data_IF_364327790580
#
_entry.id   IF_364327790580
#
_cell.length_a   1.000
_cell.length_b   1.000
_cell.length_c   1.000
_cell.angle_alpha   90.00
_cell.angle_beta   90.00
_cell.angle_gamma   90.00
#
_symmetry.space_group_name_H-M   'P 1'
#
loop_
_entity.id
_entity.type
_entity.pdbx_description
1 polymer ?
#
# COMPACT_ATOMS: atom_id res chain seq x y z
N UNK A 1 26.63 1.90 31.30
CA UNK A 1 25.72 1.29 30.25
C UNK A 1 25.74 2.79 29.01
N UNK A 2 26.79 1.54 28.16
CA UNK A 2 26.84 2.51 27.09
C UNK A 2 25.34 2.84 26.24
N UNK A 3 24.97 4.19 26.01
CA UNK A 3 24.02 4.56 25.01
C UNK A 3 24.04 4.05 23.27
N UNK A 4 23.55 2.79 23.12
CA UNK A 4 23.78 2.61 21.68
C UNK A 4 23.04 4.02 20.54
N UNK A 5 24.29 4.57 20.37
CA UNK A 5 23.48 5.88 19.50
C UNK A 5 23.26 4.83 17.55
N UNK A 6 21.85 4.41 17.48
CA UNK A 6 21.16 3.89 16.69
C UNK A 6 21.70 5.15 15.42
N UNK A 7 22.20 5.40 14.38
CA UNK A 7 22.50 5.89 13.23
C UNK A 7 20.92 5.93 12.93
N UNK A 8 20.17 7.34 13.38
CA UNK A 8 18.96 7.43 12.14
C UNK A 8 19.40 8.00 11.04
N UNK A 9 19.05 7.56 10.12
CA UNK A 9 19.24 7.78 8.63
C UNK A 9 19.31 9.51 8.21
N UNK A 10 20.30 10.01 8.20
CA UNK A 10 20.38 11.51 8.12
C UNK A 10 19.36 12.18 6.80
N UNK A 11 19.14 11.68 6.21
CA UNK A 11 18.03 11.63 5.30
C UNK A 11 16.48 10.88 5.77
N UNK A 12 15.88 10.56 6.72
CA UNK A 12 14.93 9.83 6.84
C UNK A 12 13.52 11.29 7.27
N UNK A 13 12.54 10.62 6.38
CA UNK A 13 11.66 11.56 6.64
C UNK A 13 10.61 11.20 8.04
N UNK A 14 10.72 9.62 7.57
CA UNK A 14 9.90 8.96 9.00
C UNK A 14 10.99 8.23 9.25
N UNK A 15 11.00 8.10 10.51
CA UNK A 15 12.03 6.92 11.41
C UNK A 15 11.11 6.29 12.16
N UNK A 16 11.29 4.90 12.29
CA UNK A 16 10.59 4.13 13.59
C UNK A 16 11.49 3.25 14.12
N UNK A 17 11.67 3.38 15.60
CA UNK A 17 12.61 2.17 15.63
C UNK A 17 12.07 0.87 17.37
N UNK A 18 11.76 -0.03 16.72
CA UNK A 18 10.89 -0.56 17.69
C UNK A 18 9.35 -0.53 18.27
N UNK A 19 9.17 0.14 17.26
CA UNK A 19 7.50 1.13 17.60
C UNK A 19 6.24 -0.05 17.82
N UNK A 20 5.41 -0.01 18.73
CA UNK A 20 4.54 -0.66 19.38
C UNK A 20 3.91 -0.64 19.48
N UNK A 21 2.51 -0.60 18.99
CA UNK A 21 0.95 -0.03 19.52
C UNK A 21 0.58 -1.31 20.25
N UNK A 22 -0.07 -1.51 21.27
CA UNK A 22 -0.79 -2.39 22.33
C UNK A 22 -2.29 -1.67 22.50
N UNK A 23 -3.37 -2.35 21.73
CA UNK A 23 -4.65 -2.11 22.80
C UNK A 23 -5.48 -3.34 23.72
N UNK A 24 -6.24 -3.17 24.74
CA UNK A 24 -6.61 -3.93 25.26
C UNK A 24 -6.68 -5.52 24.91
N UNK A 25 -7.23 -5.79 23.46
CA UNK A 25 -7.69 -6.39 22.86
C UNK A 25 -6.66 -7.43 21.04
N UNK A 26 -5.31 -6.16 20.94
CA UNK A 26 -4.96 -6.60 19.59
C UNK A 26 -3.50 -5.61 20.17
N UNK A 27 -2.57 -6.18 19.37
CA UNK A 27 -1.59 -5.32 19.22
C UNK A 27 -1.76 -5.25 17.55
N UNK A 28 -1.80 -3.70 17.45
CA UNK A 28 -1.75 -3.07 16.49
C UNK A 28 -0.65 -2.13 15.41
N UNK A 29 0.57 -2.51 16.35
CA UNK A 29 2.05 -2.71 16.04
C UNK A 29 2.60 -3.23 16.69
N UNK A 30 3.60 -4.16 16.22
CA UNK A 30 4.92 -4.90 16.56
C UNK A 30 6.29 -4.73 16.59
N UNK A 31 6.89 -4.26 17.07
CA UNK A 31 8.48 -3.43 17.00
C UNK A 31 8.59 -3.22 15.67
N UNK A 32 7.73 -2.14 14.80
CA UNK A 32 7.90 -1.85 13.61
C UNK A 32 9.47 -1.27 13.68
N UNK A 33 9.87 -1.56 12.71
CA UNK A 33 11.63 -0.51 12.63
C UNK A 33 11.26 -0.50 10.95
N UNK A 34 11.62 1.38 10.63
CA UNK A 34 11.68 1.65 9.78
C UNK A 34 12.53 3.13 9.25
N UNK A 35 12.88 2.94 8.45
CA UNK A 35 13.59 4.07 7.85
C UNK A 35 12.56 5.08 6.36
N UNK A 36 11.78 5.71 5.91
CA UNK A 36 11.20 6.07 4.76
C UNK A 36 12.30 8.04 4.94
N UNK A 37 12.48 7.30 3.31
CA UNK A 37 13.21 8.86 2.77
C UNK A 37 12.45 9.64 1.91
N UNK A 38 12.78 10.85 1.05
CA UNK A 38 12.26 11.50 0.55
C UNK A 38 11.68 10.73 -0.79
N UNK A 39 10.82 11.47 -0.93
CA UNK A 39 9.42 10.94 -2.29
C UNK A 39 8.64 10.76 -2.01
N UNK A 40 8.08 9.84 -2.95
CA UNK A 40 6.06 8.99 -2.78
C UNK A 40 6.84 7.73 -2.16
N UNK A 41 5.94 7.58 -1.20
CA UNK A 41 6.60 6.13 -0.48
C UNK A 41 4.78 5.55 0.12
N UNK A 42 4.40 4.17 -1.11
CA UNK A 42 3.48 3.39 -0.45
C UNK A 42 3.77 2.33 0.98
N UNK A 43 2.91 2.64 1.48
CA UNK A 43 2.46 1.72 3.02
C UNK A 43 1.00 1.13 2.15
N UNK A 44 1.60 -0.53 2.13
CA UNK A 44 0.85 -1.47 1.95
C UNK A 44 0.64 -2.34 3.02
N UNK A 45 -0.91 -2.84 2.90
CA UNK A 45 -1.16 -3.96 4.09
C UNK A 45 -2.65 -4.06 4.37
N UNK A 46 -3.40 -5.31 4.34
CA UNK A 46 -4.49 -6.00 4.38
C UNK A 46 -4.93 -4.84 5.86
N UNK A 47 -6.55 -4.93 5.92
CA UNK A 47 -7.51 -4.49 6.49
C UNK A 47 -6.92 -4.46 7.92
N UNK A 48 -6.39 -3.78 8.81
CA UNK A 48 -6.22 -4.04 10.24
C UNK A 48 -4.80 -4.21 10.43
N UNK A 49 -4.03 -4.50 9.22
CA UNK A 49 -2.72 -4.42 9.14
C UNK A 49 -1.76 -3.13 10.38
N UNK A 50 -2.46 -2.30 10.86
CA UNK A 50 -1.29 -1.33 11.33
C UNK A 50 -1.36 0.38 10.81
N UNK A 51 -1.36 0.08 9.08
CA UNK A 51 -1.62 1.53 8.24
C UNK A 51 -1.94 2.95 9.45
N UNK A 52 -3.23 2.75 9.55
CA UNK A 52 -3.92 4.22 10.01
C UNK A 52 -3.54 4.33 11.72
N UNK A 53 -3.06 3.36 12.31
CA UNK A 53 -2.32 3.36 13.40
C UNK A 53 -1.34 3.62 13.34
N UNK A 54 -0.32 3.45 12.76
CA UNK A 54 1.30 4.30 12.03
C UNK A 54 0.61 5.11 12.22
N UNK A 55 0.14 6.20 11.07
CA UNK A 55 -0.34 7.11 10.62
C UNK A 55 -1.12 8.42 12.26
N UNK A 56 -1.77 7.82 12.68
CA UNK A 56 -2.18 8.57 14.06
C UNK A 56 -0.65 8.79 14.80
N UNK A 57 0.09 7.67 15.44
CA UNK A 57 1.35 7.62 15.86
C UNK A 57 2.00 8.80 15.23
N UNK A 58 2.75 8.55 14.22
CA UNK A 58 3.40 9.86 13.07
C UNK A 58 2.72 11.36 13.76
N UNK A 59 1.89 11.19 14.01
CA UNK A 59 0.78 12.44 13.93
C UNK A 59 1.08 13.10 15.37
N UNK A 60 1.68 12.17 16.34
CA UNK A 60 1.20 12.71 18.00
C UNK A 60 -0.31 12.94 18.09
N UNK A 61 -1.20 11.82 17.59
CA UNK A 61 -2.76 11.81 17.94
C UNK A 61 -2.53 10.78 18.65
N UNK A 62 -2.06 9.86 18.99
CA UNK A 62 -1.59 8.57 19.95
C UNK A 62 -0.29 7.85 20.23
N UNK A 63 -0.47 7.81 21.45
CA UNK A 63 1.34 7.58 21.93
C UNK A 63 1.57 6.24 21.32
N UNK A 64 2.59 5.84 21.04
CA UNK A 64 3.04 4.31 21.48
C UNK A 64 3.03 3.44 22.75
N UNK A 65 3.40 2.36 22.71
CA UNK A 65 3.17 1.67 23.98
C UNK A 65 4.77 1.61 24.19
N UNK A 66 5.79 1.08 22.98
CA UNK A 66 7.21 0.61 23.37
C UNK A 66 7.17 1.14 21.81
N UNK A 67 8.94 1.54 21.61
CA UNK A 67 9.92 2.13 20.73
C UNK A 67 9.79 3.44 20.78
N UNK A 68 10.11 4.07 19.49
CA UNK A 68 10.33 5.24 19.32
C UNK A 68 10.33 5.70 17.82
N UNK A 69 9.55 7.05 17.44
CA UNK A 69 8.86 7.62 16.30
C UNK A 69 9.20 8.54 15.78
N UNK A 70 10.26 8.84 14.39
CA UNK A 70 10.62 10.64 14.66
C UNK A 70 10.09 10.72 13.38
N UNK A 71 9.80 12.15 12.80
CA UNK A 71 9.00 12.32 11.79
C UNK A 71 9.96 14.06 11.23
N UNK A 72 10.43 13.91 10.22
CA UNK A 72 11.30 15.43 9.72
C UNK A 72 12.38 15.63 10.55
N UNK A 73 13.09 14.12 11.27
CA UNK A 73 13.64 14.68 12.70
C UNK A 73 13.20 15.31 14.23
N UNK A 74 12.18 15.36 14.00
CA UNK A 74 11.56 15.55 15.33
C UNK A 74 10.95 14.22 15.73
N UNK A 75 11.34 14.30 17.22
CA UNK A 75 10.77 13.44 18.02
C UNK A 75 8.86 13.15 18.07
N UNK A 76 8.31 12.14 18.07
CA UNK A 76 6.94 12.29 17.66
C UNK A 76 6.19 12.02 19.42
N UNK A 77 7.12 11.96 20.75
CA UNK A 77 6.81 11.91 21.52
C UNK A 77 6.20 13.01 22.27
N UNK A 78 7.64 13.96 22.42
CA UNK A 78 7.86 15.56 22.46
C UNK A 78 7.06 16.67 21.79
N UNK A 79 7.04 16.16 20.14
CA UNK A 79 7.16 17.40 19.67
C UNK A 79 5.85 16.94 18.45
N UNK A 80 4.96 16.57 18.83
CA UNK A 80 3.43 16.53 18.14
C UNK A 80 3.02 17.56 17.28
N UNK A 81 2.89 18.81 18.26
CA UNK A 81 2.45 20.14 17.76
C UNK A 81 3.29 20.58 16.44
N UNK A 82 4.83 20.60 16.65
CA UNK A 82 5.76 20.87 16.10
C UNK A 82 5.69 20.05 14.69
N UNK A 83 5.67 18.99 14.65
CA UNK A 83 5.14 17.92 12.86
C UNK A 83 4.02 18.32 12.49
N UNK A 84 2.80 18.29 13.45
CA UNK A 84 1.41 18.89 12.31
C UNK A 84 1.36 20.24 11.94
N UNK A 85 2.51 21.39 12.21
CA UNK A 85 2.62 22.04 11.41
C UNK A 85 3.42 22.44 10.27
N UNK A 86 4.05 21.04 10.16
CA UNK A 86 4.70 20.63 9.09
C UNK A 86 4.48 19.36 8.54
N UNK A 87 3.27 19.20 8.80
CA UNK A 87 2.78 17.10 8.23
C UNK A 87 1.07 17.44 7.64
N UNK A 88 1.07 17.49 6.55
CA UNK A 88 -0.64 17.45 5.75
C UNK A 88 -1.02 16.14 6.35
N UNK A 89 -2.26 16.07 6.42
CA UNK A 89 -2.92 14.67 6.73
C UNK A 89 -3.94 14.76 5.88
N UNK A 90 -4.35 14.01 5.10
CA UNK A 90 -6.09 13.18 4.40
C UNK A 90 -6.43 12.29 5.17
N UNK A 91 -7.43 12.21 5.94
CA UNK A 91 -8.27 11.09 6.58
C UNK A 91 -9.20 10.23 5.46
N UNK A 92 -9.10 8.75 5.70
CA UNK A 92 -9.72 7.60 4.95
C UNK A 92 -11.36 8.47 4.69
N UNK A 93 -12.09 8.35 6.07
CA UNK A 93 -13.11 8.52 6.61
C UNK A 93 -13.39 10.26 5.78
N UNK A 94 -14.82 10.19 5.31
CA UNK A 94 -15.62 11.77 5.24
C UNK A 94 -15.43 12.24 6.24
N UNK A 95 -14.81 13.36 6.27
CA UNK A 95 -14.81 14.58 7.28
C UNK A 95 -15.28 15.98 6.93
N UNK A 96 -15.94 16.00 5.32
CA UNK A 96 -16.18 17.33 4.99
C UNK A 96 -17.47 17.83 5.46
N UNK A 97 -18.21 18.89 6.00
CA UNK A 97 -18.93 19.22 6.19
C UNK A 97 -20.10 19.74 4.79
N UNK A 98 -20.98 19.16 4.85
CA UNK A 98 -21.80 19.28 3.60
C UNK A 98 -22.63 20.59 2.73
N UNK A 99 -22.48 21.68 3.81
CA UNK A 99 -23.26 22.62 3.80
C UNK A 99 -22.56 24.27 3.58
N UNK A 100 -20.99 23.35 3.64
CA UNK A 100 -20.32 24.79 2.96
C UNK A 100 -19.21 24.58 2.02
N UNK A 101 -18.87 26.01 1.16
CA UNK A 101 -18.41 25.74 0.02
C UNK A 101 -16.69 24.92 0.31
N UNK A 102 -15.91 24.66 -1.10
CA UNK A 102 -14.68 23.63 -1.13
C UNK A 102 -13.88 25.09 -0.15
N UNK A 103 -13.51 26.31 -1.12
CA UNK A 103 -13.39 27.33 -0.81
C UNK A 103 -13.60 27.58 0.71
N UNK A 104 -14.37 27.64 1.11
CA UNK A 104 -14.55 28.16 3.14
C UNK A 104 -14.32 27.39 3.16
N UNK A 105 -14.32 26.00 3.35
CA UNK A 105 -13.63 24.91 4.25
C UNK A 105 -12.10 24.86 4.24
N UNK A 106 -11.85 25.14 3.21
CA UNK A 106 -9.96 24.87 3.25
C UNK A 106 -9.78 25.86 3.27
N UNK A 107 -10.17 27.63 3.35
CA UNK A 107 -9.48 28.41 4.16
C UNK A 107 -10.03 28.55 5.55
N UNK A 108 -10.81 28.02 6.09
CA UNK A 108 -10.60 27.78 7.36
C UNK A 108 -9.81 26.73 7.77
N UNK A 109 -9.29 25.57 6.99
CA UNK A 109 -8.44 24.87 7.88
C UNK A 109 -6.87 25.78 7.49
N UNK A 110 -6.86 26.35 6.08
CA UNK A 110 -5.59 27.08 6.35
C UNK A 110 -5.43 28.04 7.69
N UNK A 111 -6.56 29.04 8.22
CA UNK A 111 -6.41 30.00 9.20
C UNK A 111 -6.24 29.23 10.48
N UNK A 112 -6.83 27.69 10.82
CA UNK A 112 -6.46 26.96 11.76
C UNK A 112 -4.76 26.91 11.57
N UNK A 113 -4.25 26.12 10.52
CA UNK A 113 -2.79 26.05 10.33
C UNK A 113 -1.95 27.16 10.55
N UNK A 114 -2.73 28.10 10.96
CA UNK A 114 -1.96 30.10 11.41
C UNK A 114 -1.74 30.90 10.33
N UNK A 115 -1.96 30.78 9.09
CA UNK A 115 -2.43 31.24 8.21
C UNK A 115 -2.87 33.03 8.18
N UNK A 116 -2.77 33.89 7.78
CA UNK A 116 -3.23 34.86 7.80
C UNK A 116 -4.24 35.13 6.95
N UNK A 117 -5.26 36.12 7.03
CA UNK A 117 -6.75 35.32 6.37
C UNK A 117 -6.12 35.86 5.01
N UNK A 118 -5.17 37.05 4.23
CA UNK A 118 -5.17 37.42 2.84
C UNK A 118 -4.68 36.18 2.58
N UNK A 119 -3.55 35.58 2.98
CA UNK A 119 -2.11 34.04 2.54
C UNK A 119 -3.43 33.28 2.43
N UNK A 120 -4.02 33.26 3.63
CA UNK A 120 -5.42 31.76 3.82
C UNK A 120 -6.51 31.45 2.29
N UNK A 121 -6.09 32.40 1.81
CA UNK A 121 -7.43 32.68 0.50
C UNK A 121 -6.88 32.82 -0.82
N UNK A 122 -5.57 33.86 -0.76
CA UNK A 122 -4.49 32.85 -1.95
C UNK A 122 -4.06 31.34 -2.21
N UNK A 123 -3.32 31.06 -1.00
CA UNK A 123 -3.10 30.03 -1.20
C UNK A 123 -4.22 28.69 -1.48
N UNK A 124 -5.39 28.99 -0.96
CA UNK A 124 -6.86 27.93 -0.67
C UNK A 124 -6.79 28.29 -2.43
N UNK A 125 -6.82 29.84 -2.96
CA UNK A 125 -7.64 29.23 -4.78
C UNK A 125 -6.25 28.65 -5.64
N UNK A 126 -4.78 28.92 -5.53
CA UNK A 126 -4.37 27.82 -6.04
C UNK A 126 -4.05 26.50 -5.58
N UNK A 127 -4.16 26.27 -4.60
CA UNK A 127 -4.19 24.63 -3.81
C UNK A 127 -5.85 24.07 -4.67
N UNK A 128 -6.68 24.87 -4.62
CA UNK A 128 -8.26 24.06 -5.06
C UNK A 128 -7.55 24.37 -6.84
N UNK A 129 -7.19 24.69 -7.60
CA UNK A 129 -6.73 24.99 -9.01
C UNK A 129 -5.56 23.62 -8.77
N UNK A 130 -4.77 23.49 -8.46
CA UNK A 130 -3.94 22.41 -8.12
C UNK A 130 -4.52 20.78 -8.41
N UNK A 131 -5.55 20.39 -7.22
CA UNK A 131 -6.56 19.64 -7.16
C UNK A 131 -7.15 19.59 -8.16
N UNK A 132 -7.64 20.45 -9.06
CA UNK A 132 -8.45 20.56 -10.11
C UNK A 132 -10.07 20.67 -10.11
N UNK A 133 -10.16 21.26 -8.88
CA UNK A 133 -11.59 21.90 -8.56
C UNK A 133 -11.95 23.64 -8.48
N UNK A 134 -11.12 23.76 -9.41
CA UNK A 134 -11.12 25.60 -9.74
C UNK A 134 -12.42 25.96 -9.92
N UNK A 135 -13.49 25.76 -10.87
CA UNK A 135 -14.55 26.21 -11.20
C UNK A 135 -15.61 25.66 -10.05
N UNK A 136 -15.28 24.43 -9.60
CA UNK A 136 -16.44 23.97 -8.88
C UNK A 136 -16.27 24.61 -7.31
N UNK A 137 -15.36 25.42 -6.78
CA UNK A 137 -14.68 25.88 -5.61
C UNK A 137 -16.17 26.91 -4.70
N UNK A 138 -16.56 27.01 -5.38
CA UNK A 138 -17.94 27.79 -4.26
C UNK A 138 -18.96 27.30 -4.47
N UNK A 139 -19.15 25.53 -4.72
CA UNK A 139 -20.65 24.89 -4.52
C UNK A 139 -20.17 24.07 -3.41
N UNK A 140 -21.49 23.94 -2.67
CA UNK A 140 -21.66 23.52 -1.54
C UNK A 140 -20.71 21.39 -1.73
N UNK A 141 -19.88 21.32 -0.60
CA UNK A 141 -19.26 20.12 -0.75
C UNK A 141 -20.29 18.87 -0.75
N UNK A 142 -21.78 19.12 -0.39
CA UNK A 142 -22.03 18.18 -0.15
C UNK A 142 -23.10 17.34 -1.74
N UNK A 143 -22.90 18.10 -2.37
CA UNK A 143 -23.41 18.34 -4.00
C UNK A 143 -21.87 17.80 -4.56
N UNK A 144 -21.22 17.03 -4.09
CA UNK A 144 -19.73 16.91 -4.95
C UNK A 144 -19.68 15.54 -4.63
N UNK A 145 -19.07 14.85 -6.13
CA UNK A 145 -18.79 13.38 -6.30
C UNK A 145 -18.11 12.68 -5.15
N UNK A 146 -17.64 11.77 -5.16
CA UNK A 146 -16.36 10.98 -4.07
C UNK A 146 -15.44 11.83 -5.07
N UNK A 147 -14.76 11.61 -6.09
CA UNK A 147 -13.49 11.92 -6.26
C UNK A 147 -13.23 13.62 -6.08
N UNK A 148 -13.94 14.32 -6.12
CA UNK A 148 -14.37 16.23 -5.79
C UNK A 148 -14.15 15.62 -4.60
N UNK A 149 -14.88 14.96 -3.39
CA UNK A 149 -14.71 15.14 -2.07
C UNK A 149 -13.15 14.67 -1.71
N UNK A 150 -12.53 13.65 -2.37
CA UNK A 150 -11.09 12.87 -1.92
C UNK A 150 -10.05 14.61 -2.26
N UNK A 151 -10.48 15.14 -3.71
CA UNK A 151 -9.62 16.25 -3.55
C UNK A 151 -9.31 17.51 -3.05
N UNK A 152 -10.66 17.65 -2.24
CA UNK A 152 -10.97 18.59 -1.58
C UNK A 152 -10.37 17.97 0.02
N UNK A 153 -10.39 17.02 0.44
CA UNK A 153 -9.63 16.20 1.70
C UNK A 153 -8.22 16.94 1.45
N UNK A 154 -7.56 16.35 0.00
CA UNK A 154 -6.09 16.26 -0.42
C UNK A 154 -5.75 18.36 -0.16
N UNK A 155 -6.40 18.74 -0.74
CA UNK A 155 -6.62 20.39 -0.69
C UNK A 155 -6.28 20.69 0.60
N UNK A 156 -6.78 20.67 1.81
CA UNK A 156 -7.53 20.71 2.85
C UNK A 156 -5.37 20.09 3.68
N UNK A 157 -5.27 18.78 3.02
CA UNK A 157 -3.73 18.22 3.55
C UNK A 157 -2.75 19.27 2.85
N UNK A 158 -2.89 20.39 2.08
CA UNK A 158 -2.08 20.68 1.26
C UNK A 158 -2.14 21.75 1.71
N UNK A 159 -2.79 23.14 1.95
CA UNK A 159 -2.97 24.12 2.27
C UNK A 159 -1.93 25.46 2.94
N UNK A 160 -1.58 24.16 3.71
CA UNK A 160 -0.44 24.90 4.58
C UNK A 160 1.41 24.75 4.67
N UNK A 161 1.49 24.35 3.01
CA UNK A 161 2.35 24.08 2.84
C UNK A 161 3.65 22.96 3.54
N UNK A 162 3.15 21.81 3.56
CA UNK A 162 3.89 20.90 4.40
C UNK A 162 4.81 20.40 3.66
N UNK A 163 5.71 20.24 4.08
CA UNK A 163 7.08 19.13 4.02
C UNK A 163 6.86 17.71 3.68
N UNK A 164 5.55 17.25 4.66
CA UNK A 164 5.15 15.62 4.35
C UNK A 164 3.68 15.41 3.86
N UNK A 165 3.11 14.42 3.63
CA UNK A 165 1.86 14.61 3.49
C UNK A 165 1.46 12.94 3.67
N UNK A 166 0.71 12.99 5.00
CA UNK A 166 0.29 11.83 4.65
C UNK A 166 -1.16 11.41 4.29
N UNK A 167 -1.71 10.36 3.23
CA UNK A 167 -2.71 10.11 2.69
C UNK A 167 -3.15 8.70 3.01
N UNK A 168 -4.24 8.76 3.81
CA UNK A 168 -4.78 7.51 4.17
C UNK A 168 -5.52 6.79 3.54
N UNK A 169 -5.55 5.80 2.52
CA UNK A 169 -6.73 5.31 1.30
C UNK A 169 -6.87 6.33 0.57
N UNK A 170 -6.54 7.50 -0.29
CA UNK A 170 -7.08 8.24 -0.89
C UNK A 170 -7.28 8.30 -2.46
N UNK A 171 -7.45 6.87 -2.88
CA UNK A 171 -8.06 6.26 -3.96
C UNK A 171 -9.26 5.56 -3.37
N UNK A 172 -10.04 5.21 -1.96
CA UNK A 172 -10.96 4.69 -2.08
C UNK A 172 -12.49 5.45 -2.11
N UNK A 173 -13.34 4.55 -2.50
CA UNK A 173 -14.36 4.82 -3.78
C UNK A 173 -14.45 5.30 -4.89
N UNK A 174 -13.26 5.44 -5.17
CA UNK A 174 -13.12 5.91 -6.73
C UNK A 174 -13.05 5.14 -7.89
N UNK A 175 -14.06 5.38 -9.15
CA UNK A 175 -14.16 4.50 -10.14
C UNK A 175 -12.22 4.42 -10.69
N UNK A 176 -11.88 3.34 -11.54
CA UNK A 176 -10.37 3.21 -11.88
C UNK A 176 -10.02 4.34 -12.89
N UNK A 177 -10.92 5.21 -13.37
CA UNK A 177 -10.18 6.73 -13.99
C UNK A 177 -9.94 7.60 -13.05
N UNK A 178 -10.71 8.30 -12.19
CA UNK A 178 -10.39 8.44 -10.60
C UNK A 178 -9.41 8.18 -10.15
N UNK A 179 -9.28 6.68 -9.87
CA UNK A 179 -7.52 6.94 -9.35
C UNK A 179 -6.91 7.02 -9.44
N UNK A 180 -7.00 6.85 -10.97
CA UNK A 180 -5.59 7.04 -12.13
C UNK A 180 -5.36 8.64 -11.61
N UNK A 181 -5.76 9.26 -11.89
CA UNK A 181 -6.43 10.81 -12.10
C UNK A 181 -5.72 11.45 -10.84
N UNK A 182 -6.25 10.78 -9.30
CA UNK A 182 -5.58 11.08 -7.95
C UNK A 182 -3.85 10.79 -8.16
N UNK A 183 -4.15 9.10 -7.98
CA UNK A 183 -2.26 8.84 -8.30
C UNK A 183 -1.51 9.61 -9.34
N UNK A 184 -2.41 10.30 -9.85
CA UNK A 184 -1.33 11.53 -10.90
C UNK A 184 -1.12 12.96 -10.05
N UNK A 185 -2.13 13.04 -9.44
CA UNK A 185 -1.89 14.77 -8.31
C UNK A 185 -1.17 13.74 -7.36
N UNK A 186 -1.27 13.03 -7.01
CA UNK A 186 -0.21 12.47 -5.90
C UNK A 186 1.39 12.73 -6.41
N UNK A 187 1.31 11.84 -7.63
CA UNK A 187 2.90 11.89 -7.91
C UNK A 187 3.41 13.43 -7.92
N UNK A 188 2.32 14.03 -8.32
CA UNK A 188 2.59 16.00 -8.91
C UNK A 188 3.04 16.66 -7.61
N UNK A 189 2.27 15.95 -5.99
CA UNK A 189 2.22 16.67 -5.43
C UNK A 189 4.37 16.67 -4.82
N UNK A 190 4.74 15.88 -5.08
CA UNK A 190 6.42 15.47 -4.79
C UNK A 190 6.91 16.37 -6.04
N UNK A 191 6.44 15.70 -7.35
CA UNK A 191 7.75 16.42 -8.93
C UNK A 191 7.54 17.57 -8.64
N UNK A 192 6.37 18.34 -8.23
CA UNK A 192 6.30 19.88 -8.88
C UNK A 192 6.49 20.44 -7.64
N UNK A 193 6.35 19.95 -6.29
CA UNK A 193 6.43 21.09 -4.94
C UNK A 193 7.36 20.49 -4.09
N UNK A 194 8.17 19.31 -4.25
CA UNK A 194 9.27 18.44 -3.73
C UNK A 194 8.99 17.85 -2.57
N UNK A 195 7.42 17.65 -2.03
CA UNK A 195 6.86 17.47 -0.96
C UNK A 195 6.89 16.08 -0.51
N UNK A 196 7.20 15.18 0.08
CA UNK A 196 7.37 13.87 0.29
C UNK A 196 6.17 13.36 1.07
N UNK A 197 5.64 11.86 0.49
CA UNK A 197 4.49 11.97 -0.06
C UNK A 197 4.53 10.33 0.85
N UNK A 198 3.68 10.11 1.98
CA UNK A 198 3.34 9.12 2.72
C UNK A 198 1.64 8.34 2.27
N UNK A 199 1.87 7.51 1.33
CA UNK A 199 0.43 7.00 0.97
C UNK A 199 -0.14 5.51 1.30
N UNK A 200 -1.17 5.68 1.79
CA UNK A 200 -1.85 4.21 2.26
C UNK A 200 -2.56 3.30 1.41
N UNK A 201 -2.69 2.16 0.74
CA UNK A 201 -3.23 1.23 -0.16
C UNK A 201 -2.99 -0.04 0.07
N UNK A 202 -4.58 -0.45 -0.21
CA UNK A 202 -4.86 -2.10 0.11
C UNK A 202 -4.53 -3.07 -0.90
N UNK A 203 -4.40 -1.92 -2.06
CA UNK A 203 -4.13 -2.33 -3.39
C UNK A 203 -2.42 -1.72 -4.13
N UNK A 204 -1.73 -3.19 -4.04
CA UNK A 204 -0.33 -2.96 -4.03
C UNK A 204 -0.32 -2.31 -5.83
N UNK A 205 -1.03 -3.07 -6.75
CA UNK A 205 -0.60 -2.30 -8.30
C UNK A 205 -0.75 -0.95 -8.51
N UNK A 206 -1.46 -0.21 -7.36
CA UNK A 206 -2.04 0.91 -7.73
C UNK A 206 -0.40 1.76 -7.27
N UNK A 207 0.20 1.35 -6.69
CA UNK A 207 1.43 2.12 -6.19
C UNK A 207 2.40 1.59 -6.72
N UNK A 208 2.65 0.27 -7.48
CA UNK A 208 3.90 0.01 -8.21
C UNK A 208 4.10 1.42 -9.19
N UNK A 209 3.15 2.34 -9.78
CA UNK A 209 3.25 3.25 -10.72
C UNK A 209 3.69 4.06 -10.43
N UNK A 210 3.28 4.66 -8.88
CA UNK A 210 3.23 6.07 -8.59
C UNK A 210 4.29 6.62 -7.64
N UNK A 211 4.91 5.02 -6.59
CA UNK A 211 5.78 5.80 -5.75
C UNK A 211 7.44 4.72 -5.87
N UNK A 212 8.03 5.53 -5.60
CA UNK A 212 9.65 5.21 -5.39
C UNK A 212 9.65 4.25 -4.51
N UNK A 213 9.28 3.99 -3.72
CA UNK A 213 9.06 3.27 -2.21
C UNK A 213 8.18 2.32 -1.84
N UNK A 214 8.23 1.26 -1.55
CA UNK A 214 7.19 0.57 -1.25
C UNK A 214 7.36 -0.19 0.38
N UNK A 215 6.46 0.09 1.31
CA UNK A 215 6.56 -0.22 2.97
C UNK A 215 5.40 -1.66 2.86
N UNK A 216 5.89 -2.33 3.03
CA UNK A 216 4.77 -3.66 3.53
C UNK A 216 4.74 -4.05 4.97
N UNK A 217 3.56 -3.97 5.50
CA UNK A 217 3.24 -4.14 6.96
C UNK A 217 1.56 -5.12 6.93
N UNK A 218 1.83 -6.35 7.49
CA UNK A 218 1.01 -7.11 8.24
C UNK A 218 0.97 -7.50 9.74
N UNK A 219 -0.34 -7.72 9.75
CA UNK A 219 -0.10 -7.89 11.49
C UNK A 219 0.27 -7.33 12.68
N UNK A 220 0.54 -5.55 11.87
CA UNK A 220 1.33 -4.84 12.60
C UNK A 220 2.84 -4.93 12.56
N UNK A 221 3.41 -5.74 12.15
CA UNK A 221 4.63 -5.99 11.53
C UNK A 221 5.26 -5.73 10.02
N UNK A 222 6.13 -5.47 10.32
CA UNK A 222 7.33 -5.10 8.75
C UNK A 222 7.43 -6.68 8.39
N UNK A 223 6.78 -6.62 6.98
CA UNK A 223 7.20 -7.45 5.94
C UNK A 223 8.41 -6.92 4.98
N UNK A 224 8.28 -6.43 3.88
CA UNK A 224 9.47 -5.57 3.84
C UNK A 224 9.78 -4.52 3.54
N UNK A 225 10.73 -3.76 3.18
CA UNK A 225 10.61 -2.12 2.87
C UNK A 225 11.55 -2.51 1.57
N UNK A 226 11.60 -1.62 0.59
CA UNK A 226 12.40 -1.46 -0.90
C UNK A 226 11.96 -0.80 -1.53
N UNK A 227 12.69 -0.34 -2.65
CA UNK A 227 12.43 0.62 -3.64
C UNK A 227 11.52 -0.07 -4.52
N UNK A 228 10.32 0.49 -5.69
CA UNK A 228 9.41 0.21 -6.59
C UNK A 228 10.66 -0.47 -7.63
N UNK A 229 11.91 0.14 -8.13
CA UNK A 229 12.76 -0.82 -9.21
C UNK A 229 12.81 -1.96 -8.35
N UNK A 230 13.70 -2.09 -7.54
CA UNK A 230 13.43 -3.60 -6.79
C UNK A 230 12.47 -4.62 -6.80
N UNK A 231 11.37 -3.86 -6.71
CA UNK A 231 10.03 -5.22 -6.93
C UNK A 231 9.76 -5.25 -8.53
N UNK A 232 10.26 -4.60 -9.31
CA UNK A 232 9.82 -4.55 -10.75
C UNK A 232 11.55 -4.91 -11.58
N UNK A 233 12.23 -5.57 -10.73
CA UNK A 233 13.19 -6.45 -11.56
C UNK A 233 12.38 -7.40 -12.28
N UNK A 234 13.27 -7.39 -13.32
CA UNK A 234 12.87 -8.13 -14.76
C UNK A 234 13.02 -9.26 -14.41
N UNK A 235 12.45 -10.22 -14.73
CA UNK A 235 12.33 -11.52 -13.95
C UNK A 235 12.86 -12.19 -14.96
N UNK A 236 13.89 -13.50 -14.75
CA UNK A 236 14.75 -14.71 -15.54
C UNK A 236 13.36 -15.42 -16.03
N UNK A 237 12.40 -15.16 -15.96
CA UNK A 237 11.00 -15.92 -16.58
C UNK A 237 10.43 -15.16 -17.77
N UNK A 238 10.59 -16.49 -18.90
CA UNK A 238 9.84 -15.76 -20.02
C UNK A 238 8.03 -16.11 -19.93
N UNK A 239 7.01 -15.32 -19.81
CA UNK A 239 5.73 -15.76 -20.31
C UNK A 239 5.87 -16.03 -22.02
N UNK A 240 4.87 -17.12 -22.34
CA UNK A 240 5.14 -17.17 -23.86
C UNK A 240 3.79 -18.33 -23.84
N UNK A 241 2.91 -17.41 -24.79
CA UNK A 241 1.80 -17.85 -25.53
C UNK A 241 1.74 -17.94 -27.06
N UNK A 242 1.03 -19.49 -27.10
CA UNK A 242 0.71 -20.35 -28.49
C UNK A 242 -0.46 -20.32 -28.76
N UNK A 243 -0.46 -20.34 -30.40
CA UNK A 243 -1.71 -21.01 -30.63
C UNK A 243 -1.64 -22.36 -31.32
N UNK A 244 -2.65 -23.21 -30.83
CA UNK A 244 -2.80 -24.47 -31.40
C UNK A 244 -2.96 -24.57 -32.61
N UNK A 245 -2.67 -25.84 -33.30
CA UNK A 245 -2.40 -26.07 -34.65
C UNK A 245 -3.35 -27.08 -34.91
N UNK A 246 -3.64 -27.68 -36.41
CA UNK A 246 -4.19 -28.62 -36.53
C UNK A 246 -3.23 -30.31 -36.18
N UNK A 247 -2.14 -30.08 -36.31
CA UNK A 247 -1.14 -31.12 -35.90
C UNK A 247 -0.87 -31.56 -34.32
N UNK A 248 -1.32 -30.42 -33.63
CA UNK A 248 -1.34 -30.40 -31.67
C UNK A 248 -2.54 -29.42 -31.61
N UNK A 249 -3.34 -30.05 -31.16
CA UNK A 249 -4.36 -29.35 -30.71
C UNK A 249 -4.60 -28.93 -29.10
N UNK A 250 -3.34 -29.52 -28.90
CA UNK A 250 -2.80 -28.73 -27.46
C UNK A 250 -1.38 -27.90 -27.79
N UNK A 251 -1.33 -26.89 -27.86
CA UNK A 251 -0.17 -25.78 -28.70
C UNK A 251 1.18 -25.95 -27.16
N UNK A 252 0.13 -25.50 -26.35
CA UNK A 252 0.61 -25.15 -25.60
C UNK A 252 1.89 -26.64 -24.66
N UNK A 253 1.04 -27.69 -24.76
CA UNK A 253 1.52 -28.74 -24.16
C UNK A 253 2.72 -29.03 -24.91
N UNK A 254 2.25 -28.89 -26.21
CA UNK A 254 3.36 -29.68 -27.19
C UNK A 254 4.49 -28.85 -27.16
N UNK A 255 4.60 -27.65 -27.03
CA UNK A 255 5.75 -26.53 -26.56
C UNK A 255 6.57 -26.76 -25.50
N UNK A 256 5.57 -27.23 -24.51
CA UNK A 256 6.25 -28.06 -22.87
C UNK A 256 7.05 -28.95 -22.99
N UNK A 257 6.52 -29.90 -23.80
CA UNK A 257 7.68 -30.99 -24.22
C UNK A 257 8.92 -31.09 -24.91
N UNK A 258 9.09 -29.90 -25.97
CA UNK A 258 9.70 -29.54 -26.89
C UNK A 258 11.00 -29.08 -25.82
N UNK A 259 10.55 -27.87 -25.26
CA UNK A 259 11.38 -26.96 -24.25
C UNK A 259 11.86 -28.08 -23.42
N UNK A 260 11.27 -29.07 -22.98
CA UNK A 260 11.61 -29.87 -21.40
C UNK A 260 12.35 -30.73 -22.14
N UNK A 261 12.60 -31.00 -23.34
CA UNK A 261 13.78 -32.16 -24.36
C UNK A 261 14.56 -31.47 -24.47
N UNK A 262 14.54 -29.96 -25.00
CA UNK A 262 15.85 -29.22 -25.23
C UNK A 262 16.60 -28.69 -23.72
N UNK A 263 16.41 -29.12 -22.70
CA UNK A 263 16.94 -28.98 -21.66
C UNK A 263 16.56 -27.69 -21.26
N UNK A 264 15.59 -26.77 -21.34
CA UNK A 264 15.27 -25.63 -20.94
C UNK A 264 14.14 -25.78 -19.52
N UNK A 265 14.57 -25.02 -18.61
CA UNK A 265 13.66 -25.08 -17.11
C UNK A 265 12.72 -24.83 -17.74
N UNK A 266 11.36 -25.53 -16.98
CA UNK A 266 10.42 -24.40 -17.14
C UNK A 266 9.87 -23.57 -15.46
N UNK A 267 9.15 -22.88 -14.80
CA UNK A 267 8.71 -22.15 -13.88
C UNK A 267 7.34 -23.17 -13.52
N UNK A 268 7.20 -23.89 -12.84
CA UNK A 268 6.34 -24.83 -12.24
C UNK A 268 4.76 -23.87 -12.30
N UNK A 269 4.13 -24.37 -12.56
CA UNK A 269 2.46 -23.72 -11.94
C UNK A 269 1.87 -24.00 -10.35
N UNK A 270 2.71 -25.06 -9.92
CA UNK A 270 2.38 -25.58 -8.55
C UNK A 270 2.13 -23.92 -7.93
N UNK A 271 1.03 -22.94 -7.71
CA UNK A 271 0.85 -21.83 -6.66
C UNK A 271 0.38 -21.29 -7.36
N UNK A 272 0.32 -20.90 -9.28
CA UNK A 272 -0.11 -19.26 -9.50
C UNK A 272 -1.24 -19.98 -10.41
N UNK A 273 -2.71 -19.99 -9.46
CA UNK A 273 -4.27 -19.57 -10.09
C UNK A 273 -4.03 -18.91 -11.56
N UNK A 274 -4.05 -19.06 -12.55
CA UNK A 274 -4.52 -17.72 -13.63
C UNK A 274 -5.95 -16.55 -13.01
N UNK A 275 -6.05 -16.75 -11.93
CA UNK A 275 -7.41 -15.97 -11.50
C UNK A 275 -6.92 -14.58 -11.48
N UNK A 276 -6.80 -13.94 -13.05
CA UNK A 276 -6.95 -12.43 -13.14
C UNK A 276 -6.39 -12.11 -14.54
N UNK A 277 -6.13 -13.08 -15.18
CA UNK A 277 -6.33 -12.81 -16.85
C UNK A 277 -7.16 -13.83 -17.97
N UNK A 278 -7.78 -13.01 -18.63
CA UNK A 278 -8.80 -13.53 -19.78
C UNK A 278 -7.48 -14.38 -20.74
N UNK A 279 -7.72 -15.74 -21.03
CA UNK A 279 -7.13 -16.98 -21.11
C UNK A 279 -5.65 -17.44 -20.46
N UNK A 280 -5.77 -18.06 -19.47
CA UNK A 280 -4.89 -18.42 -18.85
C UNK A 280 -4.21 -19.63 -18.79
N UNK A 281 -5.43 -20.32 -19.86
CA UNK A 281 -5.07 -21.56 -19.66
C UNK A 281 -4.14 -22.11 -20.98
N UNK A 282 -3.36 -21.06 -21.32
CA UNK A 282 -2.31 -21.45 -22.95
C UNK A 282 -1.10 -20.62 -22.93
N UNK A 283 -0.67 -20.05 -21.47
CA UNK A 283 0.49 -19.32 -21.25
C UNK A 283 1.82 -20.47 -20.50
N UNK A 284 2.56 -20.80 -21.33
CA UNK A 284 3.65 -21.19 -20.42
C UNK A 284 4.97 -20.51 -19.75
N UNK A 285 5.36 -20.52 -18.59
CA UNK A 285 6.62 -19.86 -18.60
C UNK A 285 8.10 -20.65 -18.07
N UNK A 286 8.76 -20.10 -18.78
CA UNK A 286 10.42 -20.26 -18.87
C UNK A 286 11.08 -19.78 -18.65
N UNK A 287 11.97 -20.76 -17.99
CA UNK A 287 13.31 -19.62 -17.03
C UNK A 287 14.60 -19.26 -18.46
N UNK A 288 14.42 -18.18 -18.35
CA UNK A 288 14.80 -17.26 -19.72
C UNK A 288 16.62 -17.20 -18.97
N UNK A 289 17.50 -18.00 -19.19
CA UNK A 289 19.25 -18.01 -18.89
C UNK A 289 19.92 -16.93 -19.88
N UNK A 290 19.41 -16.56 -20.87
CA UNK A 290 20.30 -15.54 -21.80
C UNK A 290 19.23 -15.82 -22.82
N UNK A 291 20.20 -15.04 -23.86
CA UNK A 291 19.21 -14.78 -25.29
C UNK A 291 19.03 -15.99 -26.22
N UNK A 292 19.31 -17.33 -25.72
CA UNK A 292 19.65 -18.59 -26.47
C UNK A 292 18.53 -19.18 -26.14
N UNK A 293 17.77 -18.91 -24.58
CA UNK A 293 16.33 -19.72 -24.69
C UNK A 293 15.42 -18.67 -25.21
N UNK A 294 15.45 -17.45 -25.80
CA UNK A 294 14.60 -16.74 -26.65
C UNK A 294 14.45 -17.24 -28.33
N UNK A 295 15.89 -18.01 -28.97
CA UNK A 295 16.16 -18.56 -29.78
C UNK A 295 15.73 -20.04 -29.96
N UNK A 296 15.92 -21.11 -28.97
CA UNK A 296 14.96 -22.14 -28.14
C UNK A 296 13.60 -22.28 -28.45
N UNK A 297 13.21 -21.08 -27.99
CA UNK A 297 11.55 -21.02 -28.04
C UNK A 297 11.00 -20.52 -28.98
N UNK A 298 11.36 -19.62 -29.91
CA UNK A 298 11.16 -19.47 -31.36
C UNK A 298 11.46 -20.71 -32.20
N UNK A 299 12.47 -21.06 -31.91
CA UNK A 299 12.53 -22.66 -33.04
C UNK A 299 12.00 -23.61 -32.58
N UNK A 300 11.54 -24.03 -31.63
CA UNK A 300 10.61 -25.22 -31.00
C UNK A 300 9.14 -24.66 -31.29
N UNK A 301 8.82 -23.51 -31.06
CA UNK A 301 7.52 -22.93 -32.07
C UNK A 301 6.99 -23.10 -33.17
N UNK A 302 8.53 -22.58 -34.32
CA UNK A 302 8.50 -22.79 -35.72
C UNK A 302 8.35 -24.05 -35.97
N UNK A 303 9.33 -25.42 -35.20
CA UNK A 303 9.06 -26.64 -35.45
C UNK A 303 8.00 -27.47 -34.99
N UNK A 304 7.27 -26.68 -34.55
CA UNK A 304 5.96 -27.69 -34.17
C UNK A 304 5.01 -26.97 -34.98
N UNK A 305 5.18 -26.08 -35.92
CA UNK A 305 4.29 -25.34 -36.61
C UNK A 305 2.87 -24.58 -36.03
N UNK A 306 3.15 -24.01 -34.55
CA UNK A 306 2.58 -23.15 -33.96
C UNK A 306 2.82 -21.73 -34.11
N UNK A 307 1.64 -21.08 -34.15
CA UNK A 307 1.51 -19.56 -34.08
C UNK A 307 2.23 -19.00 -32.53
N UNK A 308 3.15 -17.84 -32.68
CA UNK A 308 3.41 -17.43 -31.49
C UNK A 308 2.36 -16.04 -31.26
N UNK A 309 1.45 -15.96 -30.10
CA UNK A 309 0.87 -15.15 -30.26
C UNK A 309 1.26 -13.92 -29.07
N UNK A 310 2.47 -14.35 -28.00
CA UNK A 310 3.27 -13.29 -27.19
C UNK A 310 4.34 -14.42 -26.97
N UNK A 311 5.52 -13.39 -26.91
CA UNK A 311 6.74 -13.93 -25.82
C UNK A 311 7.25 -12.52 -25.46
N UNK A 312 7.14 -12.30 -24.16
CA UNK A 312 7.63 -10.99 -23.38
C UNK A 312 8.64 -12.15 -21.86
N UNK A 313 9.27 -10.87 -21.36
CA UNK A 313 9.98 -11.45 -20.13
C UNK A 313 9.02 -10.78 -18.95
N UNK A 314 8.49 -11.71 -17.94
CA UNK A 314 7.55 -11.70 -17.03
C UNK A 314 8.30 -10.41 -15.99
N UNK A 315 7.77 -9.83 -15.83
CA UNK A 315 7.66 -8.72 -14.53
C UNK A 315 6.96 -9.24 -13.37
N UNK A 316 7.79 -9.72 -12.02
CA UNK A 316 7.14 -9.86 -10.91
C UNK A 316 6.09 -8.67 -10.83
N UNK A 317 4.62 -9.00 -10.53
CA UNK A 317 3.80 -7.98 -10.01
C UNK A 317 4.00 -8.08 -7.89
N UNK A 318 4.63 -6.84 -7.76
CA UNK A 318 4.73 -7.14 -6.27
C UNK A 318 3.66 -7.71 -5.20
N UNK A 319 2.01 -8.10 -5.65
CA UNK A 319 1.32 -8.85 -5.36
C UNK A 319 1.70 -10.57 -5.53
N UNK A 320 2.70 -10.89 -6.53
CA UNK A 320 2.98 -11.96 -6.36
C UNK A 320 4.12 -12.46 -5.24
N UNK A 321 5.24 -11.68 -5.29
CA UNK A 321 6.02 -12.18 -3.99
C UNK A 321 5.53 -11.67 -2.75
N UNK A 322 4.19 -11.42 -2.44
CA UNK A 322 3.61 -11.06 -1.01
C UNK A 322 2.80 -12.74 -0.99
N UNK A 323 2.45 -13.28 -2.19
CA UNK A 323 1.77 -14.85 -1.89
C UNK A 323 2.68 -15.63 -1.54
N UNK A 324 3.57 -15.68 -2.31
CA UNK A 324 4.83 -16.97 -2.17
C UNK A 324 5.41 -16.38 -0.12
N UNK A 325 5.47 -15.67 0.43
CA UNK A 325 5.81 -15.22 1.50
C UNK A 325 4.87 -15.62 2.63
N UNK A 326 3.86 -14.94 2.19
CA UNK A 326 2.67 -16.23 3.31
C UNK A 326 2.28 -17.69 3.25
N UNK A 327 2.56 -17.92 1.88
CA UNK A 327 2.86 -19.21 1.86
C UNK A 327 3.93 -20.05 3.21
N UNK A 328 4.76 -19.41 2.76
CA UNK A 328 6.30 -19.80 3.40
C UNK A 328 5.94 -19.62 5.45
N UNK A 329 5.61 -18.04 5.84
CA UNK A 329 5.55 -18.05 6.84
C UNK A 329 4.12 -19.14 7.78
N UNK A 330 3.05 -19.50 7.11
CA UNK A 330 2.34 -20.65 7.53
C UNK A 330 2.55 -22.07 7.88
N UNK A 331 3.66 -22.38 7.66
CA UNK A 331 4.64 -23.76 7.70
C UNK A 331 5.01 -23.99 8.95
N UNK A 332 5.09 -22.82 10.03
CA UNK A 332 5.57 -22.99 11.68
C UNK A 332 4.68 -23.92 11.98
N UNK A 333 5.19 -24.92 12.52
CA UNK A 333 4.13 -26.25 13.68
C UNK A 333 3.91 -25.65 14.76
N UNK A 334 2.40 -25.67 14.92
CA UNK A 334 1.86 -25.00 15.81
C UNK A 334 2.63 -26.01 17.36
N UNK A 335 2.32 -25.08 18.67
CA UNK A 335 2.77 -26.26 19.95
C UNK A 335 2.31 -27.41 19.86
N UNK A 336 2.53 -28.49 20.33
CA UNK A 336 1.29 -29.83 20.96
C UNK A 336 0.75 -29.30 21.96
N UNK A 337 -1.17 -29.07 21.88
CA UNK A 337 -1.93 -29.01 23.19
C UNK A 337 -1.58 -29.92 24.18
N UNK A 338 -0.96 -29.41 24.90
CA UNK A 338 -0.80 -30.12 26.37
C UNK A 338 -2.41 -30.45 26.64
N UNK A 339 -2.77 -31.53 27.14
CA UNK A 339 -3.84 -32.02 27.33
C UNK A 339 -4.17 -30.89 28.88
N UNK A 340 -5.36 -30.31 28.68
CA UNK A 340 -6.21 -29.47 29.90
C UNK A 340 -7.32 -30.31 30.73
N UNK A 341 -7.07 -30.99 31.54
CA UNK A 341 -8.01 -31.41 32.36
C UNK A 341 -9.14 -30.26 32.55
N UNK A 342 -10.17 -31.07 32.48
CA UNK A 342 -12.18 -30.86 32.68
C UNK A 342 -11.84 -30.82 34.38
N UNK A 343 -12.17 -29.79 34.57
CA UNK A 343 -12.65 -29.40 35.70
C UNK A 343 -14.15 -28.84 35.82
N UNK A 344 -14.81 -29.51 36.74
CA UNK A 344 -15.96 -29.38 36.61
C UNK A 344 -17.14 -28.70 36.52
N UNK A 345 -18.04 -28.44 35.72
CA UNK A 345 -19.19 -26.95 36.03
C UNK A 345 -19.87 -27.13 37.53
N UNK A 346 -20.24 -26.10 37.36
CA UNK A 346 -21.04 -25.27 39.08
C UNK A 346 -22.66 -25.18 38.58
N UNK A 347 -23.52 -26.40 39.30
CA UNK A 347 -24.60 -26.27 38.64
C UNK A 347 -25.27 -25.00 39.47
N UNK A 348 -26.73 -25.19 38.99
CA UNK A 348 -27.99 -24.12 38.76
C UNK A 348 -28.09 -23.25 39.72
N UNK A 349 -28.02 -21.85 39.68
CA UNK A 349 -28.51 -21.27 41.17
C UNK A 349 -30.50 -21.22 40.80
N UNK A 350 -30.93 -21.59 42.53
CA UNK A 350 -31.99 -21.46 42.47
C UNK A 350 -32.70 -19.83 42.93
N UNK A 351 -33.58 -19.57 42.59
CA UNK A 351 -34.26 -18.50 42.63
C UNK A 351 -34.77 -19.02 44.02
N UNK A 352 -34.68 -17.72 44.76
CA UNK A 352 -36.06 -17.58 46.31
C UNK A 352 -35.83 -15.87 45.88
N UNK A 353 -37.09 -15.71 45.75
CA UNK A 353 -38.12 -15.37 46.40
C UNK A 353 -38.74 -13.98 47.10
N UNK A 354 -39.33 -13.07 46.34
CA UNK A 354 -40.47 -12.17 46.65
C UNK A 354 -40.87 -12.41 48.33
N UNK A 355 -40.38 -11.59 49.15
CA UNK A 355 -41.61 -11.17 50.07
C UNK A 355 -41.47 -9.39 50.77
N UNK A 356 -42.56 -8.67 50.39
CA UNK A 356 -42.97 -7.55 51.02
C UNK A 356 -41.75 -6.55 52.60
N UNK A 357 -41.49 -5.50 51.98
CA UNK A 357 -42.38 -4.34 52.52
C UNK A 357 -42.23 -2.97 52.07
#
# INVERSE_FOLDING_TARGET
>A
MARATTVVSVNAVIATEALSKRFPRVTALDRLTLDIGPGVTGLVGSNGAGKSTLIKILLGLSPATEGRAAVLGLDVATSGAAIRERVGYMPEHDCLPPDVSATEFVVHMARMSGLPPTAARERTADTLRHVGLYEERYRPIGGYSTGMKQRVKLAQALVHDPQLVLLDEPTNGLDPVGRDEMLGLIRRIHTDFGISVLVTSHLLGELERTCDHVVVIDGGALLRSSSTSDFTQITTTLAVEVTDSDTHPDGTDALRQALTRAGVALVGQDGLDAEGLPGAGHILLVEATGEETYDLVRDSVAGLGLGLIRMEQRRHHIAEVFRTEQGAARTVPAPAAGAVQQAAAPGPYQKEGERSR
#
